data_IF_902095636905
#
_entry.id   IF_902095636905
#
_cell.length_a   1.000
_cell.length_b   1.000
_cell.length_c   1.000
_cell.angle_alpha   90.00
_cell.angle_beta   90.00
_cell.angle_gamma   90.00
#
_symmetry.space_group_name_H-M   'P 1'
#
loop_
_entity.id
_entity.type
_entity.pdbx_description
1 polymer ?
#
# COMPACT_ATOMS: atom_id res chain seq x y z
N UNK A 1 67.53 65.99 34.26
CA UNK A 1 66.59 64.48 34.61
C UNK A 1 65.55 64.15 33.41
N UNK A 2 65.79 63.15 33.41
CA UNK A 2 65.18 62.62 31.80
C UNK A 2 63.74 62.09 32.20
N UNK A 3 62.62 61.95 32.11
CA UNK A 3 61.74 61.67 32.45
C UNK A 3 60.87 61.03 31.28
N UNK A 4 61.62 59.51 30.64
CA UNK A 4 60.50 58.66 29.11
C UNK A 4 59.29 59.07 29.93
N UNK A 5 58.18 59.21 29.24
CA UNK A 5 57.22 58.74 28.56
C UNK A 5 56.92 57.30 27.50
N UNK A 6 56.65 56.30 28.22
CA UNK A 6 56.21 55.23 27.68
C UNK A 6 55.29 55.21 27.38
N UNK A 7 54.77 55.17 26.31
CA UNK A 7 53.12 55.01 25.06
C UNK A 7 53.16 53.60 25.01
N UNK A 8 51.78 52.84 25.76
CA UNK A 8 51.36 51.71 25.34
C UNK A 8 50.14 51.97 24.42
N UNK A 9 50.76 51.04 23.18
CA UNK A 9 49.97 51.08 22.14
C UNK A 9 49.04 49.64 22.37
N UNK A 10 47.49 49.68 22.74
CA UNK A 10 47.12 48.73 23.32
C UNK A 10 46.22 48.05 21.44
N UNK A 11 46.86 47.14 20.97
CA UNK A 11 46.69 46.57 19.78
C UNK A 11 45.10 45.78 20.19
N UNK A 12 44.10 46.03 19.66
CA UNK A 12 42.63 45.84 20.19
C UNK A 12 42.72 44.36 18.80
N UNK A 13 43.03 43.23 19.01
CA UNK A 13 42.85 42.51 18.27
C UNK A 13 40.93 41.94 18.23
N UNK A 14 40.28 42.36 17.17
CA UNK A 14 38.89 42.04 17.02
C UNK A 14 39.02 40.55 16.11
N UNK A 15 38.64 39.59 16.87
CA UNK A 15 38.10 38.45 16.11
C UNK A 15 37.03 38.46 15.66
N UNK A 16 36.85 38.71 14.25
CA UNK A 16 35.55 37.92 13.70
C UNK A 16 35.36 36.52 13.82
N UNK A 17 34.38 36.19 14.78
CA UNK A 17 34.08 35.12 14.91
C UNK A 17 32.96 34.62 13.51
N UNK A 18 33.44 34.10 13.00
CA UNK A 18 32.29 33.33 11.70
C UNK A 18 32.07 32.45 12.32
N UNK A 19 30.29 32.65 12.76
CA UNK A 19 29.14 32.21 12.98
C UNK A 19 28.84 31.16 11.68
N UNK A 20 28.72 30.19 11.25
CA UNK A 20 28.33 29.32 9.94
C UNK A 20 26.86 29.21 10.19
N UNK A 21 25.88 30.39 9.36
CA UNK A 21 24.45 29.12 9.24
C UNK A 21 24.65 28.12 8.59
N UNK A 22 24.54 27.05 9.80
CA UNK A 22 23.37 25.75 9.60
C UNK A 22 22.34 26.36 9.00
N UNK A 23 22.08 26.17 7.93
CA UNK A 23 21.01 26.09 6.92
C UNK A 23 20.48 25.00 7.85
N UNK A 24 19.56 24.95 8.58
CA UNK A 24 18.34 24.00 9.20
C UNK A 24 17.45 23.28 7.51
N UNK A 25 18.18 22.38 7.28
CA UNK A 25 17.31 21.68 6.40
C UNK A 25 15.96 21.20 7.24
N UNK A 26 14.93 22.07 7.16
CA UNK A 26 13.74 21.12 7.91
C UNK A 26 13.43 20.25 7.08
N UNK A 27 13.71 18.94 7.59
CA UNK A 27 13.38 17.94 7.11
C UNK A 27 11.99 17.40 7.19
N UNK A 28 11.08 18.21 7.44
CA UNK A 28 9.63 18.32 7.42
C UNK A 28 8.85 17.62 6.34
N UNK A 29 9.44 16.79 5.36
CA UNK A 29 8.90 16.09 4.39
C UNK A 29 8.99 14.74 4.07
N UNK A 30 9.16 14.58 5.25
CA UNK A 30 9.51 12.33 5.82
C UNK A 30 8.59 12.11 6.42
N UNK A 31 6.98 13.32 6.52
CA UNK A 31 5.86 12.74 6.93
C UNK A 31 5.35 11.22 5.78
N UNK A 32 5.49 10.53 6.54
CA UNK A 32 4.96 8.80 6.38
C UNK A 32 3.23 9.14 5.41
N UNK A 33 3.11 9.36 4.34
CA UNK A 33 1.90 9.26 3.22
C UNK A 33 1.16 8.33 4.16
N UNK A 34 0.57 8.33 5.55
CA UNK A 34 -0.44 7.28 6.22
C UNK A 34 -1.39 7.43 5.17
N UNK A 35 -1.12 6.26 4.46
CA UNK A 35 -2.90 6.01 3.51
C UNK A 35 -4.38 6.21 4.45
N UNK A 36 -4.26 7.41 4.07
CA UNK A 36 -5.36 7.99 4.75
C UNK A 36 -6.78 7.92 4.56
N UNK A 37 -7.31 7.08 5.57
CA UNK A 37 -8.20 5.99 5.05
C UNK A 37 -9.36 6.82 4.50
N UNK A 38 -10.82 6.40 4.16
CA UNK A 38 -11.73 7.43 3.17
C UNK A 38 -12.41 8.02 4.57
N UNK A 39 -12.17 9.44 4.59
CA UNK A 39 -13.21 10.15 5.54
C UNK A 39 -14.12 9.94 5.97
N UNK A 40 -15.39 9.08 5.64
CA UNK A 40 -16.32 8.74 6.37
C UNK A 40 -16.72 7.86 7.40
N UNK A 41 -17.48 8.58 7.93
CA UNK A 41 -17.97 7.88 9.72
C UNK A 41 -19.11 7.16 9.51
N UNK A 42 -19.03 5.99 9.89
CA UNK A 42 -20.50 5.16 9.90
C UNK A 42 -21.81 5.86 10.88
N UNK A 43 -22.57 6.34 10.26
CA UNK A 43 -23.30 6.79 10.87
C UNK A 43 -24.28 5.93 11.53
N UNK A 44 -24.15 4.14 11.88
CA UNK A 44 -24.66 3.25 12.35
C UNK A 44 -23.71 2.17 12.01
N UNK A 45 -23.98 1.13 13.42
CA UNK A 45 -23.15 -0.41 13.01
C UNK A 45 -24.53 -1.13 13.05
N UNK A 46 -24.18 -2.20 11.80
CA UNK A 46 -25.69 -3.30 11.87
C UNK A 46 -24.75 -4.38 12.32
N UNK A 47 -24.85 -5.43 13.17
CA UNK A 47 -24.47 -6.88 13.23
C UNK A 47 -25.55 -7.55 12.89
N UNK A 48 -25.04 -8.79 12.30
CA UNK A 48 -25.85 -9.82 11.85
C UNK A 48 -25.03 -11.29 11.94
N UNK A 49 -25.73 -11.90 11.56
CA UNK A 49 -25.24 -13.33 11.79
C UNK A 49 -25.86 -14.09 10.44
N UNK A 50 -24.94 -14.49 9.57
CA UNK A 50 -25.49 -14.99 7.92
C UNK A 50 -24.55 -16.10 7.68
N UNK A 51 -25.16 -16.98 7.06
CA UNK A 51 -24.60 -18.33 6.45
C UNK A 51 -24.95 -18.52 5.17
N UNK A 52 -25.10 -17.44 4.11
CA UNK A 52 -25.31 -16.71 2.95
C UNK A 52 -24.91 -15.48 2.16
N UNK A 53 -24.21 -15.61 1.47
CA UNK A 53 -23.77 -14.38 0.50
C UNK A 53 -23.92 -14.36 -0.81
N UNK A 54 -23.88 -13.33 -1.46
CA UNK A 54 -24.03 -13.18 -2.67
C UNK A 54 -23.07 -12.30 -3.38
N UNK A 55 -22.69 -12.62 -4.69
CA UNK A 55 -21.37 -11.83 -5.59
C UNK A 55 -20.14 -12.37 -4.66
N UNK A 56 -19.96 -13.10 -4.16
CA UNK A 56 -18.36 -13.37 -3.29
C UNK A 56 -17.75 -13.96 -4.50
N UNK A 57 -16.60 -13.20 -3.94
CA UNK A 57 -14.97 -14.30 -4.86
C UNK A 57 -14.57 -14.76 -3.60
N UNK A 58 -14.02 -15.91 -4.05
CA UNK A 58 -12.94 -17.04 -3.03
C UNK A 58 -11.88 -17.25 -3.66
N UNK A 59 -10.93 -17.77 -3.01
CA UNK A 59 -9.91 -18.76 -2.83
C UNK A 59 -9.66 -19.39 -1.73
N UNK A 60 -8.94 -21.01 -2.83
CA UNK A 60 -8.41 -21.61 -1.51
C UNK A 60 -6.80 -21.49 -1.15
N UNK A 61 -6.58 -21.80 0.05
CA UNK A 61 -5.26 -21.65 0.52
C UNK A 61 -4.58 -23.04 -0.40
N UNK A 62 -2.78 -22.94 -0.50
CA UNK A 62 -2.47 -24.16 -1.33
C UNK A 62 -2.03 -25.00 -0.66
N UNK A 63 -2.49 -25.53 0.86
CA UNK A 63 -2.23 -26.65 1.39
C UNK A 63 -3.68 -27.31 1.61
N UNK A 64 -4.62 -26.66 1.04
CA UNK A 64 -6.34 -26.78 1.01
C UNK A 64 -6.85 -27.13 2.44
N UNK A 65 -6.27 -26.05 3.31
CA UNK A 65 -6.93 -26.33 4.76
C UNK A 65 -8.05 -24.91 4.71
N UNK A 66 -7.55 -23.87 4.17
CA UNK A 66 -8.59 -22.78 4.74
C UNK A 66 -8.86 -22.32 3.20
N UNK A 67 -10.19 -21.54 3.57
CA UNK A 67 -10.63 -20.68 2.56
C UNK A 67 -10.69 -19.25 2.73
N UNK A 68 -10.42 -17.95 1.68
CA UNK A 68 -10.36 -16.81 1.93
C UNK A 68 -11.64 -16.40 1.37
N UNK A 69 -12.55 -15.46 1.70
CA UNK A 69 -13.60 -14.90 0.29
C UNK A 69 -13.91 -13.35 0.97
N UNK A 70 -14.20 -12.73 0.05
CA UNK A 70 -15.01 -11.12 0.30
C UNK A 70 -16.72 -11.14 0.87
N UNK A 71 -16.95 -10.22 1.41
CA UNK A 71 -18.38 -10.37 1.89
C UNK A 71 -18.59 -8.97 2.07
N UNK A 72 -19.83 -8.22 1.71
CA UNK A 72 -20.19 -6.86 1.84
C UNK A 72 -18.75 -5.96 1.97
N UNK A 73 -17.50 -5.98 1.30
CA UNK A 73 -16.41 -4.86 0.88
C UNK A 73 -15.38 -6.17 2.38
N UNK A 74 -15.54 -6.61 2.83
CA UNK A 74 -14.42 -6.97 3.83
C UNK A 74 -14.25 -7.99 3.58
N UNK A 75 -12.58 -8.82 3.96
CA UNK A 75 -11.95 -10.01 3.58
C UNK A 75 -12.25 -10.99 4.66
N UNK A 76 -12.51 -11.99 4.51
CA UNK A 76 -13.06 -13.38 5.75
C UNK A 76 -11.87 -14.50 5.22
N UNK A 77 -11.22 -14.88 6.36
CA UNK A 77 -10.80 -16.73 6.28
C UNK A 77 -11.60 -17.63 6.94
N UNK A 78 -11.69 -18.61 6.56
CA UNK A 78 -12.27 -20.23 7.68
C UNK A 78 -11.99 -20.86 7.13
N UNK A 79 -11.96 -22.04 7.84
CA UNK A 79 -11.24 -23.41 7.39
C UNK A 79 -12.11 -23.85 6.09
N UNK A 80 -11.35 -24.65 5.23
CA UNK A 80 -12.18 -25.56 4.06
C UNK A 80 -13.26 -26.56 4.64
N UNK A 81 -13.14 -27.07 5.49
CA UNK A 81 -14.09 -27.90 6.32
C UNK A 81 -15.15 -27.44 6.84
N UNK A 82 -15.10 -25.98 7.14
CA UNK A 82 -16.45 -25.36 7.25
C UNK A 82 -16.27 -24.76 8.79
N UNK A 83 -17.08 -24.12 9.51
CA UNK A 83 -16.74 -22.93 10.55
C UNK A 83 -16.95 -22.07 10.46
N UNK A 84 -16.41 -20.98 11.63
CA UNK A 84 -16.36 -19.95 12.10
C UNK A 84 -15.63 -18.84 10.69
N UNK A 85 -16.00 -18.09 10.23
CA UNK A 85 -15.11 -17.18 9.49
C UNK A 85 -14.31 -16.04 10.17
N UNK A 86 -13.48 -15.87 10.40
CA UNK A 86 -12.58 -14.56 10.96
C UNK A 86 -12.42 -13.38 9.97
N UNK A 87 -12.78 -11.86 10.30
CA UNK A 87 -12.77 -10.91 9.62
C UNK A 87 -11.43 -10.96 9.48
N UNK A 88 -10.61 -10.76 8.50
CA UNK A 88 -9.27 -9.93 7.61
C UNK A 88 -9.43 -8.62 7.62
N UNK A 89 -10.17 -8.05 6.87
CA UNK A 89 -9.96 -6.48 6.72
C UNK A 89 -11.23 -6.09 7.64
N UNK A 90 -11.47 -4.62 8.05
CA UNK A 90 -12.86 -4.27 8.37
C UNK A 90 -12.84 -2.22 8.18
N UNK A 91 -13.57 -2.06 7.63
CA UNK A 91 -13.94 -0.50 8.02
C UNK A 91 -14.78 -0.17 6.76
N UNK A 92 -14.35 1.09 6.15
CA UNK A 92 -15.27 1.80 4.68
C UNK A 92 -14.30 1.63 3.53
N UNK A 93 -13.41 0.47 3.70
CA UNK A 93 -12.99 0.37 1.84
C UNK A 93 -13.62 -0.88 1.82
N UNK A 94 -13.69 -0.76 0.40
CA UNK A 94 -14.36 -1.98 0.00
C UNK A 94 -12.89 -2.67 -0.85
N UNK A 95 -12.79 -3.90 0.37
CA UNK A 95 -11.88 -5.02 -0.07
C UNK A 95 -12.40 -6.36 -0.78
N UNK A 96 -11.58 -6.78 -1.94
CA UNK A 96 -12.74 -7.47 -2.61
C UNK A 96 -11.37 -8.41 -3.67
N UNK A 97 -12.31 -9.72 -4.42
CA UNK A 97 -11.32 -10.65 -5.21
C UNK A 97 -9.81 -11.24 -4.21
N UNK A 98 -9.79 -11.32 -2.92
CA UNK A 98 -8.70 -11.88 -2.38
C UNK A 98 -8.11 -13.63 -3.70
N UNK A 99 -6.84 -13.88 -3.39
CA UNK A 99 -6.52 -14.85 -3.95
C UNK A 99 -5.03 -15.13 -2.52
N UNK A 100 -4.84 -16.15 -2.59
CA UNK A 100 -3.34 -16.64 -1.62
C UNK A 100 -2.61 -16.56 -2.41
N UNK A 101 -1.42 -16.11 -2.06
CA UNK A 101 0.42 -16.22 -2.49
C UNK A 101 0.77 -17.90 -2.59
N UNK A 102 1.43 -18.12 -3.39
CA UNK A 102 1.66 -19.36 -3.56
C UNK A 102 2.34 -20.62 -2.50
N UNK A 103 2.44 -19.47 -1.72
CA UNK A 103 3.23 -20.11 -0.63
C UNK A 103 2.17 -20.12 0.74
N UNK A 104 0.81 -19.55 0.81
CA UNK A 104 0.29 -19.57 1.41
C UNK A 104 0.30 -18.77 2.63
N UNK A 105 1.67 -17.89 2.39
CA UNK A 105 1.56 -16.75 3.95
C UNK A 105 1.09 -15.28 3.25
N UNK A 106 0.19 -15.03 2.12
CA UNK A 106 0.14 -13.47 2.42
C UNK A 106 -1.22 -14.01 1.30
N UNK A 107 -1.72 -12.55 1.05
CA UNK A 107 -3.14 -12.52 0.30
C UNK A 107 -2.60 -11.62 -0.52
N UNK A 108 -3.28 -11.16 -2.03
CA UNK A 108 -3.74 -10.42 -2.60
C UNK A 108 -4.80 -10.12 -2.96
N UNK A 109 -5.49 -8.44 -3.09
CA UNK A 109 -6.61 -8.57 -2.97
C UNK A 109 -6.98 -6.55 -3.87
N UNK A 110 -7.84 -6.59 -4.15
CA UNK A 110 -8.55 -5.16 -4.77
C UNK A 110 -9.22 -4.43 -3.71
N UNK A 111 -8.82 -3.02 -3.51
CA UNK A 111 -9.30 -2.03 -2.56
C UNK A 111 -9.21 -0.70 -2.89
N UNK A 112 -10.00 -0.11 -2.47
CA UNK A 112 -10.33 1.72 -2.91
C UNK A 112 -9.75 2.41 -1.53
N UNK A 113 -9.33 1.77 -0.56
CA UNK A 113 -8.68 2.38 0.62
C UNK A 113 -7.68 3.70 0.41
N UNK A 114 -6.94 3.74 -0.91
CA UNK A 114 -6.39 4.88 -1.32
C UNK A 114 -6.75 5.58 -1.84
N UNK A 115 -8.32 5.92 -2.22
CA UNK A 115 -9.14 6.37 -2.87
C UNK A 115 -9.33 6.35 -4.30
N UNK A 116 -8.88 5.20 -4.71
CA UNK A 116 -9.43 4.01 -5.92
C UNK A 116 -8.37 2.85 -5.78
N UNK A 117 -9.62 1.94 -7.08
CA UNK A 117 -9.26 0.75 -6.92
C UNK A 117 -7.50 0.35 -7.16
N UNK A 118 -6.89 -0.18 -6.18
CA UNK A 118 -5.29 -0.76 -6.40
C UNK A 118 -5.31 -2.12 -6.27
N UNK A 119 -4.36 -2.98 -6.31
CA UNK A 119 -4.11 -3.95 -5.65
C UNK A 119 -3.34 -3.89 -4.72
N UNK A 120 -3.24 -4.55 -3.93
CA UNK A 120 -2.77 -4.48 -2.20
C UNK A 120 -2.24 -6.23 -1.93
N UNK A 121 -1.41 -6.29 -0.98
CA UNK A 121 -1.37 -7.50 -0.50
C UNK A 121 -1.28 -7.25 1.13
N UNK A 122 -1.44 -8.75 1.98
CA UNK A 122 -1.72 -8.62 3.35
C UNK A 122 -0.78 -9.89 3.56
N UNK A 123 -0.02 -10.07 4.51
CA UNK A 123 0.70 -11.23 5.22
C UNK A 123 0.12 -11.34 6.42
N UNK A 124 -0.11 -12.74 6.04
CA UNK A 124 -1.18 -13.20 7.11
C UNK A 124 -1.08 -13.77 8.80
N UNK A 125 0.19 -13.23 9.04
CA UNK A 125 0.71 -14.07 10.19
C UNK A 125 1.11 -12.72 10.95
N UNK A 126 1.23 -11.49 10.24
CA UNK A 126 2.04 -10.05 10.95
C UNK A 126 0.55 -9.01 10.39
N UNK A 127 -0.06 -9.23 9.67
CA UNK A 127 -1.70 -8.80 9.13
C UNK A 127 -0.84 -7.23 8.38
N UNK A 128 0.53 -7.15 8.32
CA UNK A 128 0.85 -5.96 7.65
C UNK A 128 0.26 -6.36 6.20
N UNK A 129 -0.20 -4.71 6.20
CA UNK A 129 -0.34 -4.53 4.37
C UNK A 129 0.41 -3.73 3.73
N UNK A 130 0.30 -4.19 2.33
CA UNK A 130 1.40 -3.43 1.59
C UNK A 130 0.77 -2.94 0.29
N UNK A 131 0.72 -1.63 -0.37
CA UNK A 131 0.09 -1.31 -1.39
C UNK A 131 0.83 -1.39 -2.62
N UNK A 132 0.13 -2.29 -3.83
CA UNK A 132 1.11 -2.72 -5.00
C UNK A 132 1.37 -1.92 -5.95
N UNK A 133 0.23 -1.20 -6.39
CA UNK A 133 -0.21 -0.17 -7.55
C UNK A 133 -0.58 0.98 -7.10
N UNK A 134 -0.26 1.90 -7.83
CA UNK A 134 -1.09 3.32 -7.34
C UNK A 134 -1.47 3.61 -8.22
N UNK A 135 -2.46 3.40 -9.16
CA UNK A 135 -3.67 3.60 -10.21
C UNK A 135 -4.62 5.04 -9.56
N UNK A 136 -5.28 5.81 -10.09
CA UNK A 136 -5.87 7.02 -10.26
C UNK A 136 -7.25 7.13 -11.35
N UNK A 137 -6.59 6.39 -12.64
CA UNK A 137 -7.81 6.59 -13.02
C UNK A 137 -8.23 5.23 -13.71
N UNK A 138 -7.38 3.65 -13.23
CA UNK A 138 -7.98 2.90 -14.08
C UNK A 138 -8.72 2.08 -13.03
N UNK A 139 -9.69 1.31 -13.12
CA UNK A 139 -10.11 0.33 -12.03
C UNK A 139 -9.80 -1.17 -12.09
N UNK A 140 -9.60 -1.85 -11.38
CA UNK A 140 -8.76 -3.49 -11.19
C UNK A 140 -10.51 -3.73 -11.15
N UNK A 141 -10.25 -5.11 -11.78
CA UNK A 141 -11.09 -5.71 -12.41
C UNK A 141 -10.54 -7.59 -11.93
N UNK A 142 -9.73 -7.63 -11.60
CA UNK A 142 -9.05 -8.98 -10.97
C UNK A 142 -7.49 -8.85 -10.57
N UNK A 143 -6.94 -9.45 -9.98
CA UNK A 143 -5.52 -9.98 -9.70
C UNK A 143 -5.48 -10.87 -9.75
N UNK A 144 -4.02 -11.85 -10.02
CA UNK A 144 -3.82 -12.52 -9.62
C UNK A 144 -1.65 -12.86 -9.39
N UNK A 145 -1.46 -14.01 -8.57
CA UNK A 145 0.13 -14.08 -8.21
C UNK A 145 0.56 -14.58 -9.74
N UNK A 146 2.20 -14.76 -9.72
CA UNK A 146 2.22 -15.61 -10.72
C UNK A 146 2.69 -16.89 -9.81
N UNK A 147 3.13 -18.19 -10.76
CA UNK A 147 3.00 -19.14 -10.02
C UNK A 147 4.63 -19.20 -9.00
N UNK A 148 5.45 -18.36 -9.16
CA UNK A 148 6.92 -18.53 -8.44
C UNK A 148 6.65 -17.27 -7.10
N UNK A 149 5.31 -16.61 -7.42
CA UNK A 149 4.93 -15.36 -6.14
C UNK A 149 5.79 -14.47 -6.34
N UNK A 150 6.73 -14.26 -7.26
CA UNK A 150 7.31 -12.98 -7.29
C UNK A 150 6.29 -11.94 -8.05
N UNK A 151 5.49 -11.87 -9.15
CA UNK A 151 4.87 -10.81 -9.38
C UNK A 151 3.30 -11.22 -9.48
N UNK A 152 2.70 -9.94 -9.77
CA UNK A 152 0.87 -10.12 -9.41
C UNK A 152 0.48 -9.64 -11.24
N UNK A 153 -0.27 -10.40 -11.83
CA UNK A 153 -0.91 -9.72 -13.62
C UNK A 153 -2.09 -9.68 -12.55
N UNK A 154 -2.44 -8.55 -13.23
CA UNK A 154 -3.81 -7.48 -12.59
C UNK A 154 -4.67 -7.04 -14.57
N UNK A 155 -5.83 -7.46 -14.20
CA UNK A 155 -6.55 -6.62 -15.30
C UNK A 155 -7.02 -5.31 -14.83
N UNK A 156 -6.83 -4.29 -16.07
CA UNK A 156 -7.03 -3.20 -15.41
C UNK A 156 -7.99 -2.27 -16.35
N UNK A 157 -8.43 -1.46 -16.43
CA UNK A 157 -9.01 -0.33 -17.54
C UNK A 157 -10.38 0.09 -17.32
N UNK A 158 -10.54 1.02 -18.23
CA UNK A 158 -11.85 2.19 -18.50
C UNK A 158 -12.92 1.51 -19.18
N UNK A 159 -13.08 0.31 -19.45
CA UNK A 159 -14.05 -0.64 -20.67
C UNK A 159 -13.08 -1.50 -20.82
N UNK A 160 -12.19 -1.23 -21.59
CA UNK A 160 -11.31 -2.83 -22.04
C UNK A 160 -10.70 -2.66 -21.03
N UNK A 161 -10.31 -4.12 -20.69
CA UNK A 161 -9.27 -4.33 -19.81
C UNK A 161 -7.92 -4.46 -20.40
N UNK A 162 -7.13 -4.10 -19.98
CA UNK A 162 -5.49 -4.58 -20.12
C UNK A 162 -4.78 -5.28 -19.01
N UNK A 163 -3.80 -6.26 -19.25
CA UNK A 163 -3.40 -6.71 -17.96
C UNK A 163 -1.69 -6.24 -17.99
N UNK A 164 -1.71 -5.94 -16.81
CA UNK A 164 -0.65 -5.21 -16.12
C UNK A 164 0.27 -6.05 -15.38
N UNK A 165 1.65 -6.69 -15.04
CA UNK A 165 2.44 -7.20 -14.36
C UNK A 165 3.07 -6.16 -12.91
N UNK A 166 2.69 -6.77 -12.10
CA UNK A 166 3.81 -6.04 -11.17
C UNK A 166 4.57 -7.02 -10.47
N UNK A 167 5.73 -5.80 -9.62
CA UNK A 167 6.49 -6.93 -8.66
C UNK A 167 5.90 -7.10 -7.20
N UNK A 168 5.82 -8.20 -6.74
CA UNK A 168 5.40 -8.01 -5.30
C UNK A 168 5.61 -6.90 -4.13
N UNK A 169 7.11 -6.59 -4.98
CA UNK A 169 7.38 -5.29 -4.05
C UNK A 169 7.04 -4.07 -4.48
N UNK A 170 6.16 -3.77 -5.32
CA UNK A 170 5.07 -2.71 -5.48
C UNK A 170 6.33 -1.95 -6.85
N UNK A 171 5.97 -0.98 -6.99
CA UNK A 171 6.78 -0.53 -8.79
C UNK A 171 5.14 0.32 -9.52
N UNK A 172 5.47 0.83 -11.03
CA UNK A 172 5.20 1.60 -11.71
C UNK A 172 4.16 0.36 -12.12
N UNK A 173 4.53 -0.78 -12.31
CA UNK A 173 3.79 -2.03 -13.10
C UNK A 173 4.10 -1.78 -14.84
N UNK A 174 4.04 -2.90 -15.43
CA UNK A 174 4.33 -3.09 -16.74
C UNK A 174 3.19 -3.75 -17.91
N UNK A 175 2.71 -3.16 -18.99
CA UNK A 175 2.02 -3.91 -19.74
C UNK A 175 2.41 -5.19 -20.19
N UNK A 176 1.30 -6.45 -20.09
CA UNK A 176 1.94 -7.75 -20.47
C UNK A 176 2.13 -7.69 -22.49
N UNK A 177 1.10 -7.06 -22.81
CA UNK A 177 0.68 -6.77 -24.25
C UNK A 177 0.99 -5.34 -24.98
N UNK A 178 2.04 -5.23 -25.54
CA UNK A 178 2.01 -3.92 -26.70
C UNK A 178 0.83 -4.10 -27.93
N UNK A 179 -0.12 -3.58 -28.32
CA UNK A 179 -1.04 -4.10 -29.13
C UNK A 179 -0.11 -3.99 -30.61
N UNK A 180 -0.21 -5.07 -31.37
CA UNK A 180 1.40 -4.23 -32.65
C UNK A 180 0.86 -3.51 -33.39
N UNK A 181 2.15 -2.54 -33.31
CA UNK A 181 1.36 -0.99 -34.12
C UNK A 181 1.10 -1.52 -35.64
N UNK A 182 1.15 -2.24 -36.23
CA UNK A 182 0.74 -2.31 -37.69
C UNK A 182 -0.40 -3.32 -38.05
N UNK A 183 -1.40 -3.66 -37.82
CA UNK A 183 -2.65 -4.16 -38.18
C UNK A 183 -3.01 -2.94 -38.81
N UNK A 184 -3.10 -2.42 -39.80
CA UNK A 184 -3.63 -1.87 -40.90
C UNK A 184 -4.31 -2.35 -41.61
#
# INVERSE_FOLDING_TARGET
MNKSVIAYFLYGLVTLIYVPSVAQINNEDSASQATKELPLEPKRNINFTTNEGTWISLDVSPDGEKMIFDLLGDLYMMPLKGGYATPLTSGMAYDVHPRFSPDGNSILYISDKSGSDNVWTMDLDSKKEKQISHDKKHNFFSATWTRDGNYIVAAKGRGNAKFNIYHKEGGAGSSLFTEPKDLK
#
